data_IF_131878866563
#
_entry.id   IF_131878866563
#
_cell.length_a   1.000
_cell.length_b   1.000
_cell.length_c   1.000
_cell.angle_alpha   90.00
_cell.angle_beta   90.00
_cell.angle_gamma   90.00
#
_symmetry.space_group_name_H-M   'P 1'
#
loop_
_entity.id
_entity.type
_entity.pdbx_description
1 polymer ?
#
# COMPACT_ATOMS: atom_id res chain seq x y z
N UNK A 1 0.84 -21.82 -22.65
CA UNK A 1 1.69 -20.87 -22.78
C UNK A 1 2.22 -20.62 -24.54
N UNK A 2 2.48 -21.02 -25.09
CA UNK A 2 2.97 -20.91 -26.52
C UNK A 2 1.61 -20.52 -26.89
N UNK A 3 0.64 -20.87 -26.97
CA UNK A 3 -0.54 -20.24 -27.96
C UNK A 3 -0.98 -18.77 -27.71
N UNK A 4 -0.53 -19.00 -26.39
CA UNK A 4 -0.64 -17.72 -25.76
C UNK A 4 -0.01 -16.33 -26.18
N UNK A 5 1.22 -17.07 -26.26
CA UNK A 5 2.78 -16.31 -26.55
C UNK A 5 2.56 -15.30 -28.53
N UNK A 6 1.93 -16.70 -28.74
CA UNK A 6 1.60 -16.49 -30.70
C UNK A 6 0.66 -15.53 -30.79
N UNK A 7 -0.49 -15.25 -29.77
CA UNK A 7 -1.43 -14.88 -30.00
C UNK A 7 -1.11 -13.15 -29.99
N UNK A 8 0.16 -13.22 -28.91
CA UNK A 8 0.30 -12.10 -28.78
C UNK A 8 1.31 -11.03 -29.67
N UNK A 9 2.41 -12.06 -30.58
CA UNK A 9 2.88 -11.71 -31.58
C UNK A 9 1.88 -11.45 -32.34
N UNK A 10 0.89 -12.27 -32.84
CA UNK A 10 -0.18 -11.66 -34.22
C UNK A 10 -0.52 -10.43 -33.36
N UNK A 11 -1.02 -10.38 -32.08
CA UNK A 11 -1.70 -8.63 -31.92
C UNK A 11 -0.10 -7.78 -32.15
N UNK A 12 1.00 -7.61 -32.05
CA UNK A 12 1.83 -6.84 -32.27
C UNK A 12 1.70 -6.18 -33.91
N UNK A 13 1.28 -7.27 -35.05
CA UNK A 13 1.81 -6.86 -36.12
C UNK A 13 0.61 -7.00 -37.01
N UNK A 14 -0.51 -6.69 -36.38
CA UNK A 14 -1.59 -6.17 -37.02
C UNK A 14 -2.12 -4.72 -37.39
N UNK A 15 -1.06 -3.92 -36.79
CA UNK A 15 -1.46 -2.44 -37.00
C UNK A 15 -0.09 -1.93 -37.75
N UNK A 16 1.13 -2.58 -38.06
CA UNK A 16 2.32 -1.73 -38.36
C UNK A 16 2.14 -1.54 -39.25
N UNK A 17 0.99 -1.72 -40.63
CA UNK A 17 0.89 -1.55 -42.21
C UNK A 17 0.63 -0.08 -42.11
N UNK A 18 -0.33 0.17 -41.43
CA UNK A 18 -1.13 1.38 -40.45
C UNK A 18 -0.64 2.62 -39.95
N UNK A 19 0.70 1.94 -39.30
CA UNK A 19 1.74 2.59 -38.68
C UNK A 19 2.58 3.81 -40.14
N UNK A 20 2.67 2.60 -41.00
CA UNK A 20 3.96 3.20 -41.86
C UNK A 20 3.14 3.61 -43.24
N UNK A 21 1.66 3.62 -43.29
CA UNK A 21 1.31 4.66 -44.03
C UNK A 21 1.23 5.81 -43.47
N UNK A 22 0.64 6.50 -42.07
CA UNK A 22 0.99 7.48 -41.39
C UNK A 22 1.65 7.93 -41.79
N UNK A 23 3.10 7.22 -41.38
CA UNK A 23 4.66 7.86 -41.51
C UNK A 23 5.30 8.43 -42.28
N UNK A 24 4.92 7.49 -43.48
CA UNK A 24 4.90 8.19 -44.90
C UNK A 24 4.02 9.36 -45.15
N UNK A 25 2.90 9.52 -44.58
CA UNK A 25 2.04 10.57 -45.11
C UNK A 25 2.54 11.67 -44.38
N UNK A 26 3.17 11.36 -42.94
CA UNK A 26 3.21 12.71 -42.49
C UNK A 26 4.76 13.45 -42.94
N UNK A 27 5.58 12.87 -43.96
CA UNK A 27 7.03 13.35 -44.37
C UNK A 27 8.19 12.62 -43.23
N UNK A 28 7.80 11.58 -42.16
CA UNK A 28 8.83 11.37 -41.52
C UNK A 28 9.58 10.48 -42.06
N UNK A 29 11.08 10.69 -42.03
CA UNK A 29 12.56 9.81 -42.94
C UNK A 29 12.49 8.98 -41.74
N UNK A 30 11.86 7.60 -41.97
CA UNK A 30 12.76 6.96 -40.65
C UNK A 30 12.78 5.45 -42.02
N UNK A 31 13.64 4.43 -41.41
CA UNK A 31 13.99 2.97 -41.83
C UNK A 31 12.37 2.35 -40.85
N UNK A 32 11.83 1.83 -41.96
CA UNK A 32 10.62 1.22 -41.44
C UNK A 32 10.82 -0.19 -42.03
N UNK A 33 11.62 -0.61 -43.39
CA UNK A 33 11.63 -1.99 -43.84
C UNK A 33 12.71 -2.79 -42.58
N UNK A 34 13.73 -2.27 -41.82
CA UNK A 34 14.36 -2.34 -40.85
C UNK A 34 14.52 -2.29 -39.45
N UNK A 35 13.13 -2.25 -39.17
CA UNK A 35 13.01 -1.88 -38.17
C UNK A 35 13.01 -2.77 -36.47
N UNK A 36 13.97 -2.42 -35.68
CA UNK A 36 13.96 -3.08 -34.88
C UNK A 36 12.97 -3.79 -33.75
N UNK A 37 12.45 -4.76 -33.08
CA UNK A 37 11.73 -5.28 -32.17
C UNK A 37 12.28 -5.72 -31.63
N UNK A 38 11.70 -5.55 -30.13
CA UNK A 38 12.33 -6.14 -28.52
C UNK A 38 11.67 -7.59 -28.93
N UNK A 39 11.06 -8.39 -29.59
CA UNK A 39 11.01 -9.55 -29.55
C UNK A 39 11.46 -10.55 -30.56
N UNK A 40 12.52 -9.89 -31.01
CA UNK A 40 13.45 -10.71 -32.06
C UNK A 40 14.64 -11.03 -31.21
N UNK A 41 15.29 -12.25 -31.42
CA UNK A 41 16.51 -12.83 -30.48
C UNK A 41 17.77 -12.42 -30.26
N UNK A 42 18.04 -11.39 -31.40
CA UNK A 42 19.15 -10.66 -31.34
C UNK A 42 18.95 -9.54 -30.39
N UNK A 43 18.01 -8.83 -29.97
CA UNK A 43 17.35 -7.86 -29.13
C UNK A 43 17.40 -8.56 -27.81
N UNK A 44 16.57 -9.46 -27.52
CA UNK A 44 16.09 -10.25 -26.46
C UNK A 44 17.79 -10.72 -25.79
N UNK A 45 18.79 -11.40 -26.64
CA UNK A 45 20.16 -11.47 -26.61
C UNK A 45 21.37 -10.28 -25.81
N UNK A 46 20.61 -9.26 -26.16
CA UNK A 46 21.35 -7.88 -25.75
C UNK A 46 20.84 -7.74 -24.32
N UNK A 47 19.49 -7.79 -24.21
CA UNK A 47 19.15 -7.28 -22.74
C UNK A 47 19.63 -8.84 -21.95
N UNK A 48 19.47 -10.17 -22.10
CA UNK A 48 20.33 -10.94 -20.95
C UNK A 48 21.75 -10.70 -20.68
N UNK A 49 22.47 -10.39 -21.44
CA UNK A 49 23.73 -9.58 -21.67
C UNK A 49 24.13 -8.55 -20.11
N UNK A 50 22.98 -7.64 -20.53
CA UNK A 50 22.48 -6.15 -19.58
C UNK A 50 22.75 -6.67 -18.36
N UNK A 51 21.75 -7.51 -18.12
CA UNK A 51 20.96 -8.36 -16.92
C UNK A 51 22.40 -8.97 -16.08
N UNK A 52 23.08 -9.65 -17.05
CA UNK A 52 23.96 -10.64 -16.60
C UNK A 52 25.57 -9.49 -16.29
N UNK A 53 25.67 -8.63 -16.53
CA UNK A 53 26.70 -7.33 -16.08
C UNK A 53 26.15 -6.99 -14.98
N UNK A 54 24.38 -6.66 -14.69
CA UNK A 54 24.29 -5.87 -13.44
C UNK A 54 24.19 -7.14 -12.07
N UNK A 55 23.77 -8.07 -12.54
CA UNK A 55 24.19 -9.52 -11.31
C UNK A 55 25.57 -9.63 -11.33
N UNK A 56 26.65 -9.69 -12.11
CA UNK A 56 27.46 -9.46 -11.56
C UNK A 56 28.42 -8.41 -10.70
N UNK A 57 27.66 -7.67 -11.02
CA UNK A 57 27.77 -6.64 -10.28
C UNK A 57 27.23 -6.04 -9.01
N UNK A 58 26.54 -7.09 -7.97
CA UNK A 58 25.97 -7.38 -7.07
C UNK A 58 24.73 -6.55 -7.35
N UNK A 59 24.35 -5.40 -8.45
CA UNK A 59 23.11 -4.75 -8.69
C UNK A 59 21.72 -5.16 -8.76
N UNK A 60 21.79 -6.66 -8.75
CA UNK A 60 20.05 -7.42 -9.11
C UNK A 60 20.31 -8.34 -7.80
N UNK A 61 19.13 -8.32 -6.61
CA UNK A 61 19.05 -9.12 -5.96
C UNK A 61 17.73 -9.40 -5.78
N UNK A 62 16.79 -10.64 -4.84
CA UNK A 62 15.76 -11.06 -5.10
C UNK A 62 15.57 -10.57 -3.16
N UNK A 63 14.70 -9.99 -3.22
CA UNK A 63 14.11 -10.05 -1.84
C UNK A 63 12.93 -10.21 -1.96
N UNK A 64 11.55 -10.46 -0.54
CA UNK A 64 10.36 -10.32 -0.47
C UNK A 64 10.45 -9.27 0.59
N UNK A 65 9.40 -8.31 -0.19
CA UNK A 65 9.18 -7.16 0.33
C UNK A 65 7.67 -6.92 -0.25
N UNK A 66 7.52 -5.66 0.98
CA UNK A 66 5.95 -5.01 0.35
C UNK A 66 5.80 -4.31 -0.87
N UNK A 67 5.58 -4.32 -2.08
CA UNK A 67 5.23 -3.68 -3.43
C UNK A 67 4.12 -3.37 -3.80
N UNK A 68 3.67 -2.56 -4.63
CA UNK A 68 2.74 -2.31 -5.52
C UNK A 68 2.21 -3.59 -6.17
N UNK A 69 0.67 -3.93 -6.08
CA UNK A 69 0.60 -5.39 -6.89
C UNK A 69 -0.78 -5.57 -7.43
N UNK A 70 -0.86 -5.73 -8.57
CA UNK A 70 -2.29 -5.93 -9.34
C UNK A 70 -2.70 -7.05 -9.18
N UNK A 71 -3.86 -7.68 -8.64
CA UNK A 71 -4.93 -8.77 -8.13
C UNK A 71 -5.11 -8.80 -9.74
N UNK A 72 -5.55 -8.63 -10.64
CA UNK A 72 -5.81 -8.55 -12.07
C UNK A 72 -4.75 -9.21 -13.01
N UNK A 73 -3.75 -9.16 -12.81
CA UNK A 73 -2.42 -9.23 -13.64
C UNK A 73 -1.47 -10.53 -12.66
N UNK A 74 -1.95 -10.44 -11.10
CA UNK A 74 -1.15 -11.45 -10.50
C UNK A 74 0.42 -11.05 -10.47
N UNK A 75 0.82 -9.85 -10.90
CA UNK A 75 2.30 -9.60 -10.66
C UNK A 75 2.83 -8.17 -9.96
N UNK A 76 3.49 -7.94 -9.43
CA UNK A 76 4.70 -6.78 -8.80
C UNK A 76 4.22 -5.37 -9.66
N UNK A 77 4.06 -4.36 -9.43
CA UNK A 77 4.33 -3.39 -10.46
C UNK A 77 5.81 -2.42 -10.05
N UNK A 78 6.61 -1.76 -10.90
CA UNK A 78 6.94 -1.20 -10.80
C UNK A 78 6.68 0.23 -10.10
N UNK A 79 7.15 1.40 -9.06
CA UNK A 79 7.12 2.45 -9.13
C UNK A 79 6.57 3.73 -9.99
N UNK A 80 7.47 3.21 -11.39
CA UNK A 80 6.94 4.25 -12.61
C UNK A 80 5.31 3.61 -13.32
N UNK A 81 5.43 2.62 -13.08
CA UNK A 81 4.01 2.37 -13.56
C UNK A 81 2.49 2.74 -12.73
N UNK A 82 2.72 2.65 -11.17
CA UNK A 82 2.00 2.72 -10.17
C UNK A 82 1.47 4.65 -10.61
N UNK A 83 2.36 5.21 -10.52
CA UNK A 83 2.72 6.86 -10.93
C UNK A 83 1.25 7.33 -12.04
N UNK A 84 1.65 6.41 -13.20
CA UNK A 84 0.74 6.82 -14.10
C UNK A 84 -0.68 6.26 -14.04
N UNK A 85 -0.88 5.73 -13.21
CA UNK A 85 -2.67 5.39 -13.10
C UNK A 85 -3.23 5.94 -12.06
N UNK A 86 -2.63 6.99 -11.72
CA UNK A 86 -3.86 7.59 -10.14
C UNK A 86 -5.13 8.25 -10.72
N UNK A 87 -6.06 7.46 -10.16
CA UNK A 87 -7.61 8.06 -10.21
C UNK A 87 -8.23 8.36 -8.89
N UNK A 88 -9.15 9.31 -8.63
CA UNK A 88 -10.43 9.54 -7.72
C UNK A 88 -11.01 8.73 -7.77
N UNK A 89 -11.41 7.42 -6.55
CA UNK A 89 -11.60 6.69 -5.98
C UNK A 89 -12.57 6.92 -4.94
N UNK A 90 -13.88 6.20 -4.51
CA UNK A 90 -14.82 6.56 -3.15
C UNK A 90 -14.13 5.42 -2.61
N UNK A 91 -13.46 5.45 -1.29
CA UNK A 91 -13.11 4.64 -0.25
C UNK A 91 -14.20 4.70 0.98
N UNK A 92 -14.21 3.57 1.44
CA UNK A 92 -15.18 3.78 2.81
C UNK A 92 -13.75 4.49 4.32
N UNK A 93 -14.25 5.36 4.50
CA UNK A 93 -13.58 5.83 5.88
C UNK A 93 -14.35 5.75 7.20
N UNK A 94 -13.62 4.87 7.94
CA UNK A 94 -14.63 4.51 9.34
C UNK A 94 -13.13 4.46 10.63
N UNK A 95 -14.06 4.56 11.43
CA UNK A 95 -13.50 4.50 12.45
C UNK A 95 -13.54 3.54 13.20
N UNK A 96 -12.64 2.95 14.00
CA UNK A 96 -12.54 1.52 14.88
C UNK A 96 -12.28 1.44 15.92
N UNK A 97 -12.71 1.02 17.29
CA UNK A 97 -12.17 0.87 18.72
C UNK A 97 -11.29 -0.40 18.91
N UNK A 98 -10.22 0.03 19.35
CA UNK A 98 -9.51 -0.99 19.67
C UNK A 98 -9.26 -0.76 21.21
N UNK A 99 -9.95 -1.88 22.42
CA UNK A 99 -10.07 -2.08 23.52
C UNK A 99 -8.48 -1.94 24.23
N UNK A 100 -8.32 -0.83 24.91
CA UNK A 100 -7.04 -1.45 25.95
C UNK A 100 -7.35 -2.44 27.06
N UNK A 101 -6.21 -3.61 27.35
CA UNK A 101 -6.14 -4.45 27.86
C UNK A 101 -4.99 -4.11 28.81
N UNK A 102 -3.88 -3.36 28.57
CA UNK A 102 -3.22 -3.03 29.91
C UNK A 102 -2.70 -1.47 29.51
N UNK A 103 -2.03 -1.02 30.74
CA UNK A 103 -1.95 0.48 31.21
C UNK A 103 -2.70 0.71 32.32
N UNK A 104 -2.91 2.36 32.49
CA UNK A 104 -3.53 3.04 33.47
C UNK A 104 -5.10 2.76 32.97
N UNK A 105 -5.49 3.21 31.59
CA UNK A 105 -6.82 3.28 30.92
C UNK A 105 -7.37 1.40 30.61
N UNK A 106 -6.49 0.30 31.06
CA UNK A 106 -7.46 -1.05 30.78
C UNK A 106 -8.68 -1.11 31.17
N UNK A 107 -9.41 -1.63 30.48
CA UNK A 107 -10.85 -2.26 30.44
C UNK A 107 -11.35 -1.04 30.34
N UNK A 108 -11.18 0.26 30.72
CA UNK A 108 -11.87 1.82 30.57
C UNK A 108 -12.42 3.09 29.29
N UNK A 109 -10.91 2.53 28.54
CA UNK A 109 -10.96 3.06 27.29
C UNK A 109 -10.42 2.27 26.30
N UNK A 110 -10.70 2.81 24.81
CA UNK A 110 -10.08 1.85 23.63
C UNK A 110 -9.19 3.16 22.38
N UNK A 111 -8.53 2.86 22.09
CA UNK A 111 -7.92 3.59 21.31
C UNK A 111 -9.26 3.57 20.25
N UNK A 112 -9.01 5.41 19.44
CA UNK A 112 -9.92 5.11 18.20
C UNK A 112 -8.88 5.35 17.16
N UNK A 113 -9.24 4.38 16.05
CA UNK A 113 -8.17 4.25 14.76
C UNK A 113 -8.88 4.94 13.71
N UNK A 114 -8.39 5.74 12.54
CA UNK A 114 -9.19 5.42 11.30
C UNK A 114 -8.38 4.59 10.38
N UNK A 115 -8.54 4.41 9.45
CA UNK A 115 -8.39 3.98 8.07
C UNK A 115 -9.76 3.85 6.98
N UNK A 116 -9.13 3.72 5.91
CA UNK A 116 -9.96 3.67 4.82
C UNK A 116 -9.58 2.46 4.05
N UNK A 117 -8.98 1.41 4.74
CA UNK A 117 -8.97 0.04 4.05
C UNK A 117 -9.26 -1.02 5.14
N UNK A 118 -10.81 -0.83 5.08
CA UNK A 118 -10.75 -1.75 6.23
C UNK A 118 -10.78 -3.86 6.20
N UNK A 119 -10.46 -4.23 4.77
CA UNK A 119 -10.06 -5.13 4.69
C UNK A 119 -8.07 -5.80 5.40
N UNK A 120 -7.68 -4.60 5.81
CA UNK A 120 -5.91 -4.18 6.58
C UNK A 120 -6.42 -5.17 7.58
N UNK A 121 -7.48 -4.62 8.60
CA UNK A 121 -8.26 -4.86 9.90
C UNK A 121 -7.65 -6.28 10.40
N UNK A 122 -7.80 -7.12 9.10
CA UNK A 122 -8.05 -8.95 9.58
C UNK A 122 -6.26 -9.25 10.00
N UNK A 123 -5.35 -8.58 9.01
CA UNK A 123 -3.89 -8.40 10.02
C UNK A 123 -3.32 -6.99 10.38
N UNK A 124 -4.30 -6.80 11.32
CA UNK A 124 -3.53 -5.76 12.00
C UNK A 124 -2.58 -6.35 13.17
N UNK A 125 -1.21 -5.60 13.62
CA UNK A 125 -0.54 -6.43 14.34
C UNK A 125 -0.17 -5.37 15.75
N UNK A 126 -0.33 -4.19 15.34
CA UNK A 126 0.03 -2.98 16.28
C UNK A 126 -0.49 -1.60 16.04
N UNK A 127 -0.73 -0.69 16.95
CA UNK A 127 -0.96 0.91 16.89
C UNK A 127 0.09 1.87 16.81
N UNK A 128 0.66 2.77 15.92
CA UNK A 128 1.57 3.08 16.03
C UNK A 128 1.09 4.69 16.68
N UNK A 129 1.82 5.06 17.77
CA UNK A 129 1.51 6.51 18.61
C UNK A 129 2.52 7.13 18.18
N UNK A 130 2.70 8.13 17.51
CA UNK A 130 3.64 9.36 17.37
C UNK A 130 4.40 9.74 19.03
N UNK A 131 5.58 9.53 19.06
CA UNK A 131 5.92 9.88 20.42
C UNK A 131 5.94 11.22 21.23
N UNK A 132 6.49 12.43 20.40
CA UNK A 132 5.85 13.39 20.99
C UNK A 132 4.65 13.84 21.08
N UNK A 133 3.42 13.25 20.28
CA UNK A 133 2.30 13.52 20.34
C UNK A 133 1.32 13.61 21.47
N UNK A 134 0.61 14.61 22.06
CA UNK A 134 -0.26 14.27 23.28
C UNK A 134 -1.59 13.26 22.61
N UNK A 135 -2.26 12.47 23.36
CA UNK A 135 -3.52 11.90 23.17
C UNK A 135 -3.99 12.25 24.76
N UNK A 136 -5.45 12.21 24.07
CA UNK A 136 -6.20 12.74 25.37
C UNK A 136 -7.69 11.63 25.55
N UNK A 137 -7.91 11.30 26.51
CA UNK A 137 -8.87 10.65 27.01
C UNK A 137 -10.36 11.16 26.88
N UNK A 138 -11.11 10.91 25.43
CA UNK A 138 -12.46 11.74 25.63
C UNK A 138 -13.78 11.19 25.89
N UNK A 139 -14.37 11.18 26.38
CA UNK A 139 -15.66 10.62 26.64
C UNK A 139 -17.02 11.65 26.58
N UNK A 140 -18.11 10.81 26.18
CA UNK A 140 -19.35 11.03 25.85
C UNK A 140 -20.69 10.78 26.70
N UNK A 141 -19.76 10.30 27.81
CA UNK A 141 -20.88 9.68 29.08
C UNK A 141 -20.80 8.16 29.46
N UNK A 142 -20.47 7.60 27.70
CA UNK A 142 -21.25 5.75 27.73
C UNK A 142 -19.74 5.65 27.40
N UNK A 143 -19.05 5.98 26.97
CA UNK A 143 -17.72 5.54 26.42
C UNK A 143 -16.44 6.23 26.86
N UNK A 144 -15.35 6.13 27.11
CA UNK A 144 -13.75 6.77 26.80
C UNK A 144 -13.40 6.30 25.92
N UNK A 145 -12.67 6.77 25.21
CA UNK A 145 -11.81 6.90 23.65
C UNK A 145 -10.57 7.48 23.81
N UNK A 146 -9.31 7.30 23.42
CA UNK A 146 -7.87 7.80 23.44
C UNK A 146 -8.31 8.54 22.13
N UNK A 147 -7.87 9.52 21.66
CA UNK A 147 -7.65 9.94 20.28
C UNK A 147 -6.57 11.45 20.40
N UNK A 148 -5.62 11.40 19.26
CA UNK A 148 -4.77 12.38 19.57
C UNK A 148 -5.44 13.79 19.57
N UNK A 149 -4.66 14.78 20.79
CA UNK A 149 -5.43 16.54 21.45
C UNK A 149 -5.60 17.14 20.08
N UNK A 150 -4.76 17.20 18.77
CA UNK A 150 -4.97 18.14 17.77
C UNK A 150 -6.20 17.57 16.97
N UNK A 151 -6.85 16.43 17.06
CA UNK A 151 -7.71 15.68 16.20
C UNK A 151 -9.49 15.26 16.54
N UNK A 152 -9.14 15.59 18.29
CA UNK A 152 -10.70 15.31 19.23
C UNK A 152 -12.09 16.18 18.23
N UNK A 153 -11.87 17.04 17.74
CA UNK A 153 -13.22 17.82 17.09
C UNK A 153 -13.27 16.71 15.59
N UNK A 154 -12.45 16.89 15.14
CA UNK A 154 -12.22 16.45 14.08
C UNK A 154 -12.91 14.86 13.58
N UNK A 155 -12.38 13.49 14.82
CA UNK A 155 -12.50 12.46 14.80
C UNK A 155 -13.82 12.27 15.54
N UNK A 156 -14.25 13.27 16.57
CA UNK A 156 -15.08 12.91 17.45
C UNK A 156 -16.33 13.37 17.36
N UNK A 157 -16.31 14.55 16.15
CA UNK A 157 -17.45 15.65 16.40
C UNK A 157 -18.02 16.25 17.83
N UNK A 158 -19.44 16.80 17.99
CA UNK A 158 -20.24 17.27 18.71
C UNK A 158 -20.40 15.97 19.95
N UNK A 159 -20.48 16.64 21.34
CA UNK A 159 -20.74 15.40 22.12
C UNK A 159 -19.79 14.88 23.04
N UNK A 160 -18.51 15.02 22.74
CA UNK A 160 -17.63 14.31 23.58
C UNK A 160 -16.99 15.48 24.28
N UNK A 161 -16.30 15.19 25.74
CA UNK A 161 -15.43 16.10 26.17
C UNK A 161 -14.30 15.61 26.87
N UNK A 162 -13.22 16.04 26.53
CA UNK A 162 -12.12 16.10 27.53
C UNK A 162 -11.64 15.42 28.75
N UNK A 163 -11.63 14.31 29.49
CA UNK A 163 -11.67 14.37 30.88
C UNK A 163 -10.44 15.08 31.44
N UNK A 164 -9.46 15.46 30.81
CA UNK A 164 -8.55 15.92 31.38
C UNK A 164 -7.17 14.88 31.62
N UNK A 165 -7.49 14.03 31.38
CA UNK A 165 -6.38 12.64 31.65
C UNK A 165 -6.12 12.89 29.96
N UNK A 166 -4.61 13.02 29.97
CA UNK A 166 -3.60 12.60 28.43
C UNK A 166 -2.28 12.07 28.83
N UNK A 167 -1.67 11.44 27.66
CA UNK A 167 -0.64 11.13 27.36
C UNK A 167 0.25 11.24 26.72
N UNK A 168 1.85 11.10 26.37
CA UNK A 168 2.60 11.31 25.10
C UNK A 168 2.24 9.78 24.56
N UNK A 169 2.21 9.86 23.47
CA UNK A 169 2.64 8.59 22.70
C UNK A 169 3.85 7.69 23.06
N UNK A 170 4.96 8.58 23.81
CA UNK A 170 6.11 7.38 24.32
C UNK A 170 5.35 7.05 25.67
N UNK A 171 4.45 7.59 26.39
CA UNK A 171 3.88 6.79 27.53
C UNK A 171 3.24 5.55 27.20
N UNK A 172 2.81 5.72 26.23
CA UNK A 172 1.28 4.82 25.52
C UNK A 172 2.35 3.22 25.14
N UNK A 173 3.71 3.37 25.05
CA UNK A 173 4.84 2.50 24.47
C UNK A 173 4.06 1.13 25.01
N UNK A 174 4.00 0.22 24.74
CA UNK A 174 3.81 -1.56 25.34
C UNK A 174 2.27 -1.29 25.57
N UNK A 175 1.36 -0.57 25.59
CA UNK A 175 -0.06 -1.10 25.89
C UNK A 175 -0.35 -1.74 25.08
N UNK A 176 -1.11 -2.99 25.62
CA UNK A 176 -1.88 -4.20 24.45
C UNK A 176 -3.23 -3.69 24.75
N UNK A 177 -3.84 -4.12 23.47
CA UNK A 177 -5.30 -3.82 23.54
C UNK A 177 -5.83 -5.02 22.63
N UNK A 178 -7.14 -4.95 22.25
CA UNK A 178 -7.97 -6.04 22.10
C UNK A 178 -7.89 -5.73 20.11
N UNK A 179 -7.73 -6.67 19.22
CA UNK A 179 -7.40 -6.67 18.40
C UNK A 179 -9.23 -6.36 17.47
N UNK A 180 -9.88 -6.19 16.24
CA UNK A 180 -11.64 -5.96 16.27
C UNK A 180 -11.52 -7.41 15.71
N UNK A 181 -10.44 -8.23 15.03
CA UNK A 181 -11.07 -9.65 14.58
C UNK A 181 -10.08 -10.97 14.98
N UNK A 182 -10.14 -11.76 15.33
CA UNK A 182 -9.07 -13.23 15.43
C UNK A 182 -9.62 -14.34 14.37
N UNK A 183 -9.25 -13.45 13.26
CA UNK A 183 -9.14 -14.61 12.19
C UNK A 183 -7.60 -14.92 11.70
N UNK A 184 -6.83 -14.55 12.29
CA UNK A 184 -5.17 -14.46 11.62
C UNK A 184 -4.64 -15.02 13.13
N UNK A 185 -3.83 -15.79 12.88
CA UNK A 185 -2.78 -16.15 14.03
C UNK A 185 -1.31 -15.35 14.06
N UNK A 186 -0.46 -15.42 15.16
CA UNK A 186 0.30 -14.14 15.24
C UNK A 186 1.57 -14.98 15.77
N UNK A 187 2.51 -15.46 15.06
CA UNK A 187 3.53 -16.15 15.87
C UNK A 187 4.68 -15.46 16.95
N UNK A 188 4.49 -14.20 17.19
CA UNK A 188 5.13 -13.66 17.94
C UNK A 188 4.03 -12.52 18.76
N UNK A 189 4.48 -11.58 19.57
CA UNK A 189 4.02 -11.00 20.49
C UNK A 189 3.11 -9.89 19.25
N UNK A 190 2.55 -9.21 19.20
CA UNK A 190 1.12 -8.70 18.73
C UNK A 190 0.07 -7.57 19.61
N UNK A 191 -0.05 -6.83 19.05
CA UNK A 191 -1.24 -5.98 19.64
C UNK A 191 -0.76 -4.94 20.53
N UNK A 192 0.07 -4.06 20.51
CA UNK A 192 0.36 -3.19 21.16
C UNK A 192 0.63 -2.00 21.01
N UNK A 193 0.70 -0.56 21.60
CA UNK A 193 1.24 0.28 20.91
C UNK A 193 2.53 0.18 20.80
N UNK A 194 3.11 1.07 19.36
CA UNK A 194 4.49 1.02 19.03
C UNK A 194 4.96 2.70 18.84
#
# INVERSE_FOLDING_TARGET
>A
IAEFNAKCRDSVTRHTDAFAELTTRMGYWVDLDDAYRTMDPEYVDSVWWSLKEIFTKDLLVQDHRVAPWCPRCGTGLSDHELAQGYETVVDPSVFVRFPLTSGPLAGEAALLVWTTTPWTLVSNTAVAAHPGVRYVVATNGEEKLVVAEPLVEKALGEGWEVTGQSFTGAEMERWTYERPFTLVDFPAEAHYVV
#
